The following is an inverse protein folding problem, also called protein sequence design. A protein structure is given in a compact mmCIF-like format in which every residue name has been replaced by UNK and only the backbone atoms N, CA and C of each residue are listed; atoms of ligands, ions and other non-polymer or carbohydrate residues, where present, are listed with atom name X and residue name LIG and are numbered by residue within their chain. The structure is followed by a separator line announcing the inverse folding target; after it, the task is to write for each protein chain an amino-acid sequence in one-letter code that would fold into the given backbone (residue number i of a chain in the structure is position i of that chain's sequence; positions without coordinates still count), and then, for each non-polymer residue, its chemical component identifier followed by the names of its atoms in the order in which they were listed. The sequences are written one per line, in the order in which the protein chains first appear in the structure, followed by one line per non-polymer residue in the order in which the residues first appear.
data_IF_100149817368
#
_entry.id   IF_100149817368
#
_cell.length_a   1.000
_cell.length_b   1.000
_cell.length_c   1.000
_cell.angle_alpha   90.00
_cell.angle_beta   90.00
_cell.angle_gamma   90.00
#
_symmetry.space_group_name_H-M   'P 1'
#
loop_
_entity.id
_entity.type
_entity.pdbx_description
1 polymer ?
#
# COMPACT_ATOMS: atom_id res chain seq x y z
N UNK A 1 2.57 25.00 10.95
CA UNK A 1 3.03 24.64 9.18
C UNK A 1 3.93 23.47 9.53
N UNK A 2 3.69 22.10 9.69
CA UNK A 2 4.75 21.30 9.41
C UNK A 2 5.97 21.24 9.26
N UNK A 3 6.87 21.26 9.64
CA UNK A 3 8.42 21.18 9.21
C UNK A 3 7.97 19.68 8.31
N UNK A 4 8.60 19.67 7.20
CA UNK A 4 8.82 18.44 6.76
C UNK A 4 10.14 17.46 7.09
N UNK A 5 9.66 16.73 7.46
CA UNK A 5 10.14 15.46 8.74
C UNK A 5 11.04 14.43 7.07
N UNK A 6 12.49 15.14 7.51
CA UNK A 6 13.11 14.11 6.53
C UNK A 6 12.46 12.94 6.29
N UNK A 7 12.49 12.26 5.03
CA UNK A 7 11.90 10.64 4.82
C UNK A 7 13.00 9.94 4.77
N UNK A 8 13.26 8.46 5.01
CA UNK A 8 14.40 7.99 4.70
C UNK A 8 14.43 7.40 3.28
N UNK A 9 15.40 7.31 2.79
CA UNK A 9 15.70 6.86 1.20
C UNK A 9 15.13 5.88 1.01
N UNK A 10 14.81 4.85 1.45
CA UNK A 10 14.00 3.74 1.35
C UNK A 10 12.34 3.89 0.99
N UNK A 11 12.13 5.49 1.31
CA UNK A 11 10.92 5.63 1.26
C UNK A 11 10.04 5.72 0.14
N UNK A 12 10.58 6.38 -1.18
CA UNK A 12 10.14 6.08 -1.90
C UNK A 12 9.98 5.07 -3.49
N UNK A 13 11.36 4.23 -3.22
CA UNK A 13 10.92 2.69 -3.78
C UNK A 13 10.28 1.65 -2.74
N UNK A 14 9.97 1.98 -1.90
CA UNK A 14 9.45 0.92 -0.61
C UNK A 14 7.69 1.76 -1.00
N UNK A 15 6.95 3.09 -0.95
CA UNK A 15 6.10 3.07 -1.84
C UNK A 15 5.52 2.72 -3.31
N UNK A 16 7.02 2.78 -4.10
CA UNK A 16 6.69 2.40 -5.37
C UNK A 16 5.96 1.26 -5.55
N UNK A 17 7.06 0.74 -4.62
CA UNK A 17 6.67 -1.59 -4.91
C UNK A 17 5.22 -1.49 -4.43
N UNK A 18 4.76 -0.61 -3.41
CA UNK A 18 3.36 -0.87 -2.68
C UNK A 18 2.20 -0.35 -3.47
N UNK A 19 2.88 0.38 -4.35
CA UNK A 19 1.71 1.34 -5.76
C UNK A 19 1.66 0.45 -6.98
N UNK A 20 2.86 -0.31 -7.46
CA UNK A 20 2.78 -1.04 -8.56
C UNK A 20 1.96 -2.92 -8.09
N UNK A 21 1.96 -2.97 -6.84
CA UNK A 21 1.19 -4.34 -6.69
C UNK A 21 -0.01 -4.16 -6.81
N UNK A 22 -0.34 -3.19 -6.22
CA UNK A 22 -1.88 -2.59 -6.19
C UNK A 22 -2.34 -2.04 -7.15
N UNK A 23 -1.89 -1.54 -8.18
CA UNK A 23 -2.07 -1.28 -9.83
C UNK A 23 -2.14 -2.85 -10.54
N UNK A 24 -1.51 -3.89 -9.89
CA UNK A 24 -1.29 -5.33 -10.49
C UNK A 24 -3.05 -6.04 -10.08
N UNK A 25 -3.24 -5.69 -8.59
CA UNK A 25 -4.82 -6.06 -8.12
C UNK A 25 -5.78 -5.40 -8.93
N UNK A 26 -5.70 -4.62 -9.31
CA UNK A 26 -6.82 -3.30 -9.75
C UNK A 26 -7.04 -4.07 -11.31
N UNK A 27 -5.71 -4.17 -12.52
CA UNK A 27 -5.64 -5.02 -13.51
C UNK A 27 -6.36 -6.34 -13.40
N UNK A 28 -5.91 -6.90 -12.70
CA UNK A 28 -6.27 -8.48 -12.16
C UNK A 28 -7.57 -8.41 -12.34
N UNK A 29 -8.48 -7.73 -11.69
CA UNK A 29 -9.39 -7.59 -11.32
C UNK A 29 -10.53 -7.12 -12.55
N UNK A 30 -10.02 -6.23 -12.85
CA UNK A 30 -10.44 -5.65 -14.21
C UNK A 30 -10.34 -7.21 -15.21
N UNK A 31 -9.64 -7.73 -15.75
CA UNK A 31 -9.48 -9.25 -16.78
C UNK A 31 -10.35 -10.20 -15.65
N UNK A 32 -10.54 -10.46 -14.58
CA UNK A 32 -11.47 -11.18 -14.17
C UNK A 32 -12.86 -11.24 -14.15
N UNK A 33 -13.08 -9.88 -14.24
CA UNK A 33 -14.49 -9.28 -14.33
C UNK A 33 -15.05 -9.74 -15.77
N UNK A 34 -14.34 -9.99 -16.69
CA UNK A 34 -14.29 -10.55 -18.34
C UNK A 34 -14.20 -12.16 -18.15
N UNK A 35 -12.83 -12.65 -17.52
CA UNK A 35 -12.52 -14.12 -17.70
C UNK A 35 -12.68 -14.66 -16.35
N UNK A 36 -13.81 -14.64 -15.85
CA UNK A 36 -13.96 -15.60 -14.62
C UNK A 36 -13.91 -16.83 -14.10
N UNK A 37 -13.68 -17.71 -15.42
CA UNK A 37 -13.30 -18.72 -15.16
C UNK A 37 -11.41 -19.29 -15.29
N UNK A 38 -10.59 -17.93 -15.24
CA UNK A 38 -9.48 -17.95 -15.76
C UNK A 38 -8.80 -18.75 -14.23
N UNK A 39 -8.36 -19.95 -14.04
CA UNK A 39 -7.86 -20.47 -12.89
C UNK A 39 -6.56 -19.24 -12.39
N UNK A 40 -5.56 -19.56 -13.81
CA UNK A 40 -4.36 -18.95 -13.50
C UNK A 40 -4.36 -17.36 -13.18
N UNK A 41 -5.08 -16.49 -13.66
CA UNK A 41 -5.37 -14.74 -13.01
C UNK A 41 -5.78 -15.06 -11.98
N UNK A 42 -6.54 -15.95 -11.38
CA UNK A 42 -7.11 -15.75 -10.18
C UNK A 42 -6.18 -16.28 -8.88
N UNK A 43 -5.03 -17.17 -9.54
CA UNK A 43 -4.02 -17.16 -8.67
C UNK A 43 -3.00 -16.16 -8.88
N UNK A 44 -3.09 -15.36 -9.54
CA UNK A 44 -2.01 -14.49 -9.78
C UNK A 44 -2.50 -13.27 -8.78
N UNK A 45 -3.87 -13.14 -8.80
CA UNK A 45 -4.70 -12.07 -7.81
C UNK A 45 -4.37 -12.61 -6.76
N UNK A 46 -4.95 -13.45 -6.55
CA UNK A 46 -4.47 -13.92 -4.89
C UNK A 46 -3.02 -14.04 -4.54
N UNK A 47 -2.17 -13.98 -5.09
CA UNK A 47 -0.65 -13.71 -4.88
C UNK A 47 -0.18 -12.25 -4.48
N UNK A 48 -0.65 -11.55 -5.50
CA UNK A 48 -0.48 -9.90 -5.48
C UNK A 48 -1.32 -9.65 -4.34
N UNK A 49 -2.55 -10.13 -3.78
CA UNK A 49 -3.08 -9.84 -2.80
C UNK A 49 -2.69 -9.96 -1.11
N UNK A 50 -1.57 -11.50 -1.19
CA UNK A 50 -1.13 -11.48 0.20
C UNK A 50 0.11 -10.25 -0.15
N UNK A 51 1.07 -10.20 -1.26
CA UNK A 51 2.18 -9.57 -1.23
C UNK A 51 1.92 -7.92 -1.31
N UNK A 52 0.28 -7.78 -1.57
CA UNK A 52 0.23 -5.95 -1.30
C UNK A 52 0.34 -5.97 0.17
N UNK A 53 -0.07 -7.22 1.15
CA UNK A 53 -0.76 -6.84 2.36
C UNK A 53 0.45 -7.28 3.48
N UNK A 54 1.61 -7.82 2.70
CA UNK A 54 2.61 -8.19 3.29
C UNK A 54 3.76 -6.51 3.28
N UNK A 55 3.82 -6.09 1.99
CA UNK A 55 4.53 -4.55 1.61
C UNK A 55 3.74 -3.58 2.61
N UNK A 56 2.41 -3.78 2.45
CA UNK A 56 1.50 -2.19 3.20
C UNK A 56 2.39 -2.54 4.81
N UNK A 57 1.76 -3.36 5.14
CA UNK A 57 2.30 -3.66 6.89
C UNK A 57 3.99 -3.58 7.35
N UNK A 58 4.86 -3.81 6.06
CA UNK A 58 6.62 -3.50 6.24
C UNK A 58 6.17 -1.98 5.89
N UNK A 59 5.64 -1.18 5.17
CA UNK A 59 5.68 0.21 4.98
C UNK A 59 5.32 1.19 5.73
N UNK A 60 3.92 0.60 6.75
CA UNK A 60 3.78 1.35 8.00
C UNK A 60 4.21 0.72 9.06
N UNK A 61 5.48 -0.05 9.53
CA UNK A 61 5.98 -0.61 10.46
C UNK A 61 7.21 0.45 10.00
N UNK A 62 7.58 0.97 9.19
CA UNK A 62 8.76 1.72 8.95
C UNK A 62 8.24 3.78 9.02
N UNK A 63 7.36 3.49 8.61
CA UNK A 63 6.98 4.88 8.31
C UNK A 63 5.52 5.83 8.80
N UNK A 64 4.57 4.52 8.95
CA UNK A 64 3.76 4.70 10.14
C UNK A 64 2.42 4.62 9.34
N UNK A 65 1.16 4.87 9.66
CA UNK A 65 -0.47 4.18 8.93
C UNK A 65 -0.64 5.31 7.96
N UNK A 66 -1.05 3.90 6.56
CA UNK A 66 -1.37 4.76 5.29
C UNK A 66 -2.46 4.18 5.42
N UNK A 67 -3.12 3.75 5.95
CA UNK A 67 -5.10 3.69 5.85
C UNK A 67 -5.93 4.52 6.95
N UNK A 68 -7.03 4.43 6.71
CA UNK A 68 -7.90 5.29 7.84
C UNK A 68 -8.36 4.56 8.58
N UNK A 69 -9.77 5.31 9.35
CA UNK A 69 -10.62 4.37 9.37
C UNK A 69 -10.91 2.99 10.68
N UNK A 70 -9.56 3.07 11.12
CA UNK A 70 -9.09 2.04 11.55
C UNK A 70 -8.09 0.76 11.48
N UNK A 71 -8.40 0.93 9.84
CA UNK A 71 -7.46 0.37 9.01
C UNK A 71 -5.98 -0.35 9.13
N UNK A 72 -4.98 1.05 9.63
CA UNK A 72 -4.03 0.86 10.12
C UNK A 72 -3.62 1.29 11.49
N UNK A 73 -3.17 1.52 12.40
CA UNK A 73 -3.00 1.38 14.13
C UNK A 73 -2.44 2.54 14.09
N UNK A 74 -2.78 3.58 14.79
CA UNK A 74 -1.61 4.65 14.74
C UNK A 74 -1.11 4.46 16.31
N UNK A 75 -0.19 4.99 16.37
CA UNK A 75 0.92 5.57 17.96
C UNK A 75 0.50 6.65 18.44
N UNK A 76 0.33 6.42 19.94
CA UNK A 76 0.33 7.78 20.13
C UNK A 76 1.76 8.75 20.40
N UNK A 77 1.81 9.79 19.82
CA UNK A 77 0.37 10.85 19.31
C UNK A 77 -0.15 10.40 18.24
N UNK A 78 -1.06 10.94 17.96
CA UNK A 78 -2.17 10.63 16.54
C UNK A 78 -0.96 11.12 15.66
N UNK A 79 -0.96 9.79 14.99
CA UNK A 79 0.33 10.29 13.52
C UNK A 79 -0.47 9.90 12.65
N UNK A 80 -1.48 9.65 12.08
CA UNK A 80 -2.44 9.82 11.12
C UNK A 80 -2.09 11.33 10.44
N UNK A 81 -2.06 12.52 11.11
CA UNK A 81 -2.01 13.68 10.73
C UNK A 81 -0.48 14.41 10.50
N UNK A 82 0.47 13.18 10.46
CA UNK A 82 2.06 13.59 10.17
C UNK A 82 2.36 13.38 8.99
N UNK A 83 2.94 13.66 8.42
CA UNK A 83 3.35 13.95 6.70
C UNK A 83 4.91 13.18 6.99
N UNK A 84 5.43 12.64 5.16
CA UNK A 84 4.20 12.62 4.23
C UNK A 84 3.22 11.77 3.54
N UNK A 85 1.99 12.62 3.08
CA UNK A 85 1.15 11.27 2.44
C UNK A 85 1.66 10.57 0.97
N UNK A 86 1.24 9.35 1.04
CA UNK A 86 1.58 8.64 -0.43
C UNK A 86 1.24 9.36 -2.03
N UNK A 87 -0.14 10.04 -1.48
CA UNK A 87 -0.34 10.84 -2.46
C UNK A 87 0.03 12.41 -2.71
N UNK A 88 1.14 12.93 -1.60
CA UNK A 88 1.98 13.95 -2.21
C UNK A 88 2.68 13.96 -2.70
N UNK A 89 3.32 12.78 -3.76
CA UNK A 89 4.26 12.75 -4.19
C UNK A 89 4.01 12.84 -5.72
#
# INVERSE_FOLDING_TARGET
MADSTPVPESYYPDLKALQAIDFTLVELNLYLDTHPNDLEALKQFNSAAKKSAELRENFEARYGPLQNFGHSLSAYPWKWKDTPWPWQV
#
